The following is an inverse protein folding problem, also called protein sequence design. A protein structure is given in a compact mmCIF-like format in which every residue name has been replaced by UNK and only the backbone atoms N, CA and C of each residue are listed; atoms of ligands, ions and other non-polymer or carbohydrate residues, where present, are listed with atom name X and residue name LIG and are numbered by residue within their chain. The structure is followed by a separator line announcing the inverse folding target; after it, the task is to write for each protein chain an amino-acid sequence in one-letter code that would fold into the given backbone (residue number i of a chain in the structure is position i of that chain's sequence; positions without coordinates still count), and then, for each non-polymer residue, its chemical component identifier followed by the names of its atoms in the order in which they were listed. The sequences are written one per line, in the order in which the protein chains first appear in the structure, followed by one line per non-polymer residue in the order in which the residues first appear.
data_IF_320860526956
#
_entry.id   IF_320860526956
#
_cell.length_a   1.000
_cell.length_b   1.000
_cell.length_c   1.000
_cell.angle_alpha   90.00
_cell.angle_beta   90.00
_cell.angle_gamma   90.00
#
_symmetry.space_group_name_H-M   'P 1'
#
loop_
_entity.id
_entity.type
_entity.pdbx_description
1 polymer ?
#
# COMPACT_ATOMS: atom_id res chain seq x y z
N UNK A 1 -2.07 11.09 27.07
CA UNK A 1 -3.20 9.87 27.17
C UNK A 1 -2.80 9.08 25.89
N UNK A 2 -2.18 8.13 25.62
CA UNK A 2 -2.07 7.20 24.82
C UNK A 2 -3.34 6.08 24.40
N UNK A 3 -3.92 6.45 22.99
CA UNK A 3 -4.82 6.17 22.75
C UNK A 3 -4.54 4.25 22.69
N UNK A 4 -4.94 3.71 24.24
CA UNK A 4 -4.92 2.01 23.96
C UNK A 4 -5.41 1.85 22.48
N UNK A 5 -5.46 0.96 21.63
CA UNK A 5 -5.93 0.68 20.49
C UNK A 5 -6.30 -1.00 20.89
N UNK A 6 -7.30 -0.63 21.40
CA UNK A 6 -8.62 -1.61 21.84
C UNK A 6 -8.82 -2.98 20.63
N UNK A 7 -8.68 -3.89 20.16
CA UNK A 7 -8.81 -4.68 19.40
C UNK A 7 -10.63 -5.12 19.46
N UNK A 8 -11.32 -3.87 19.19
CA UNK A 8 -12.91 -4.13 19.16
C UNK A 8 -13.36 -4.70 17.78
N UNK A 9 -12.58 -4.58 16.50
CA UNK A 9 -13.47 -5.02 15.48
C UNK A 9 -12.74 -6.24 14.85
N UNK A 10 -13.73 -7.27 14.34
CA UNK A 10 -13.58 -8.51 13.93
C UNK A 10 -13.78 -8.55 12.31
N UNK A 11 -13.46 -9.71 12.15
CA UNK A 11 -13.13 -10.11 10.76
C UNK A 11 -13.54 -11.40 10.84
N UNK A 12 -14.74 -11.80 9.85
CA UNK A 12 -14.93 -13.47 10.18
C UNK A 12 -15.18 -13.93 8.47
N UNK A 13 -14.78 -14.87 8.35
CA UNK A 13 -13.94 -15.55 7.19
C UNK A 13 -14.60 -17.10 6.86
N UNK A 14 -14.95 -17.62 6.31
CA UNK A 14 -15.87 -19.04 5.42
C UNK A 14 -14.52 -19.23 4.72
N UNK A 15 -13.96 -20.79 5.54
CA UNK A 15 -12.88 -21.38 4.64
C UNK A 15 -13.88 -22.24 3.96
N UNK A 16 -13.18 -23.33 3.58
CA UNK A 16 -13.43 -24.94 3.19
C UNK A 16 -12.80 -26.03 4.69
N UNK A 17 -13.37 -26.88 4.37
CA UNK A 17 -12.73 -27.91 5.49
C UNK A 17 -11.06 -28.28 5.01
N UNK A 18 -10.78 -28.05 3.92
CA UNK A 18 -9.26 -28.25 3.18
C UNK A 18 -8.45 -27.65 3.53
N UNK A 19 -9.12 -25.90 3.52
CA UNK A 19 -8.38 -24.79 3.91
C UNK A 19 -7.93 -24.70 5.35
N UNK A 20 -9.16 -24.68 6.04
CA UNK A 20 -9.35 -25.19 7.64
C UNK A 20 -7.85 -26.07 8.23
N UNK A 21 -8.11 -27.22 7.46
CA UNK A 21 -6.38 -28.06 8.35
C UNK A 21 -5.54 -27.79 7.67
N UNK A 22 -5.27 -27.16 6.88
CA UNK A 22 -3.94 -26.77 6.16
C UNK A 22 -3.37 -25.50 6.75
N UNK A 23 -4.20 -24.50 7.25
CA UNK A 23 -3.70 -23.73 7.92
C UNK A 23 -3.69 -23.87 9.34
N UNK A 24 -4.39 -25.10 9.77
CA UNK A 24 -4.28 -25.50 11.53
C UNK A 24 -2.79 -26.27 11.27
N UNK A 25 -2.39 -26.97 10.32
CA UNK A 25 -0.99 -27.64 9.69
C UNK A 25 0.29 -26.71 10.22
N UNK A 26 -0.16 -25.48 9.16
CA UNK A 26 0.77 -24.24 8.89
C UNK A 26 1.05 -23.68 10.37
N UNK A 27 -0.03 -23.69 11.07
CA UNK A 27 0.04 -22.68 12.54
C UNK A 27 1.00 -23.56 13.55
N UNK A 28 0.57 -24.79 13.63
CA UNK A 28 1.24 -26.07 14.39
C UNK A 28 2.97 -25.80 14.31
N UNK A 29 3.30 -25.65 12.79
CA UNK A 29 4.78 -25.26 12.38
C UNK A 29 5.50 -24.03 12.70
N UNK A 30 4.42 -22.87 12.33
CA UNK A 30 4.59 -21.33 12.17
C UNK A 30 4.89 -21.34 13.96
N UNK A 31 4.95 -21.99 14.92
CA UNK A 31 5.26 -21.60 16.55
C UNK A 31 4.70 -20.48 17.13
N UNK A 32 3.34 -20.08 16.51
CA UNK A 32 2.22 -18.67 17.08
C UNK A 32 1.45 -19.30 17.82
N UNK A 33 1.42 -18.29 19.34
CA UNK A 33 1.10 -18.75 20.59
C UNK A 33 -0.92 -19.34 20.35
N UNK A 34 -1.50 -18.83 19.27
CA UNK A 34 -2.81 -18.81 19.05
C UNK A 34 -3.12 -18.86 17.35
N UNK A 35 -4.20 -19.02 16.74
CA UNK A 35 -4.27 -19.75 15.67
C UNK A 35 -4.61 -17.90 15.07
N UNK A 36 -5.89 -17.52 15.82
CA UNK A 36 -6.00 -15.92 15.02
C UNK A 36 -4.60 -15.34 15.13
N UNK A 37 -3.96 -15.59 16.35
CA UNK A 37 -2.51 -14.19 15.80
C UNK A 37 -1.76 -14.81 14.67
N UNK A 38 -1.85 -16.10 14.47
CA UNK A 38 -1.41 -16.77 13.07
C UNK A 38 -1.94 -15.77 12.09
N UNK A 39 -2.84 -16.27 11.75
CA UNK A 39 -3.69 -15.97 10.59
C UNK A 39 -3.68 -13.97 10.67
N UNK A 40 -3.67 -13.49 11.61
CA UNK A 40 -3.77 -12.19 11.56
C UNK A 40 -2.39 -11.72 11.20
N UNK A 41 -1.38 -12.57 11.81
CA UNK A 41 0.01 -11.96 10.92
C UNK A 41 0.86 -12.18 9.65
N UNK A 42 0.05 -13.40 9.11
CA UNK A 42 0.32 -13.46 8.43
C UNK A 42 -0.49 -12.38 7.24
N UNK A 43 -1.74 -12.68 7.52
CA UNK A 43 -2.57 -11.10 6.28
C UNK A 43 -2.01 -9.79 6.55
N UNK A 44 -1.51 -9.63 7.76
CA UNK A 44 -1.01 -7.94 8.01
C UNK A 44 0.00 -8.27 7.50
N UNK A 45 1.32 -9.03 7.50
CA UNK A 45 2.41 -9.02 6.52
C UNK A 45 2.10 -9.19 4.75
N UNK A 46 1.29 -9.76 4.22
CA UNK A 46 1.32 -10.05 2.88
C UNK A 46 0.13 -8.17 3.17
N UNK A 47 -0.33 -7.89 3.18
CA UNK A 47 -0.67 -6.50 3.27
C UNK A 47 -0.03 -5.50 3.11
N UNK A 48 0.80 -5.15 3.68
CA UNK A 48 1.80 -4.39 4.05
C UNK A 48 2.84 -4.71 3.25
N UNK A 49 3.36 -5.75 2.39
CA UNK A 49 4.09 -6.09 0.77
C UNK A 49 2.74 -5.44 -0.33
N UNK A 50 1.73 -5.57 -0.12
CA UNK A 50 0.66 -5.06 -1.52
C UNK A 50 0.86 -3.97 -1.41
N UNK A 51 1.00 -3.23 -0.28
CA UNK A 51 0.79 -1.44 -0.16
C UNK A 51 1.45 -1.17 -0.44
N UNK A 52 3.20 -1.61 -0.29
CA UNK A 52 4.01 -1.27 -0.52
C UNK A 52 4.23 -1.45 -1.97
N UNK A 53 4.26 -2.27 -2.46
CA UNK A 53 4.32 -2.77 -3.84
C UNK A 53 3.85 -2.05 -4.60
N UNK A 54 2.45 -1.22 -4.08
CA UNK A 54 1.37 -0.57 -4.66
C UNK A 54 2.07 1.06 -4.51
N UNK A 55 2.15 1.50 -3.64
CA UNK A 55 2.75 2.77 -3.33
C UNK A 55 4.06 3.38 -4.09
N UNK A 56 5.11 2.17 -3.76
CA UNK A 56 6.45 2.51 -4.22
C UNK A 56 6.05 2.96 -6.15
N UNK A 57 6.61 4.35 -5.78
CA UNK A 57 6.73 5.15 -7.10
C UNK A 57 8.38 5.35 -7.29
N UNK A 58 8.22 5.30 -8.52
CA UNK A 58 9.58 4.97 -9.32
C UNK A 58 10.35 3.36 -9.44
N UNK A 59 9.78 2.85 -9.71
CA UNK A 59 10.28 0.89 -9.06
C UNK A 59 11.16 0.70 -10.48
N UNK A 60 10.88 0.77 -11.66
CA UNK A 60 12.09 1.10 -12.78
C UNK A 60 12.97 1.77 -12.91
N UNK A 61 14.16 1.67 -13.29
CA UNK A 61 15.33 2.84 -13.41
C UNK A 61 14.84 3.51 -14.71
N UNK A 62 14.25 2.93 -15.32
CA UNK A 62 13.33 4.10 -16.49
C UNK A 62 12.73 5.40 -15.97
N UNK A 63 11.57 4.60 -14.96
CA UNK A 63 10.81 5.98 -14.19
C UNK A 63 11.71 6.82 -13.20
N UNK A 64 12.81 5.88 -12.57
CA UNK A 64 13.89 6.78 -11.43
C UNK A 64 14.74 7.95 -12.68
N UNK A 65 15.14 7.45 -13.93
CA UNK A 65 16.08 7.91 -14.62
C UNK A 65 14.64 9.26 -15.08
N UNK A 66 13.86 9.20 -15.75
CA UNK A 66 13.23 10.12 -16.08
C UNK A 66 12.22 11.33 -14.91
N UNK A 67 11.93 10.93 -13.63
CA UNK A 67 11.92 11.52 -12.33
C UNK A 67 13.19 12.13 -11.87
N UNK A 68 14.43 11.46 -12.31
CA UNK A 68 15.50 13.16 -11.87
C UNK A 68 16.02 13.46 -12.78
N UNK A 69 15.80 13.06 -14.28
CA UNK A 69 15.75 13.94 -15.28
C UNK A 69 15.02 15.65 -15.22
N UNK A 70 13.84 15.30 -14.70
CA UNK A 70 12.64 15.93 -14.63
C UNK A 70 12.92 17.18 -13.45
N UNK A 71 13.77 16.91 -12.09
CA UNK A 71 13.81 17.52 -11.28
C UNK A 71 14.91 18.12 -11.55
N UNK A 72 16.05 17.94 -12.28
CA UNK A 72 17.32 18.43 -12.30
C UNK A 72 17.97 18.77 -13.54
N UNK A 73 17.00 19.14 -14.33
CA UNK A 73 16.74 19.72 -15.72
C UNK A 73 15.72 20.85 -15.39
N UNK A 74 16.05 21.96 -15.85
CA UNK A 74 15.37 23.09 -15.80
C UNK A 74 14.26 22.73 -17.23
N UNK A 75 12.83 21.99 -16.85
CA UNK A 75 12.04 22.22 -18.47
C UNK A 75 11.25 23.00 -18.12
N UNK A 76 10.82 24.17 -19.41
CA UNK A 76 9.94 25.07 -19.59
C UNK A 76 8.10 24.45 -19.60
N UNK A 77 7.60 24.40 -18.72
CA UNK A 77 6.29 24.21 -19.24
C UNK A 77 5.77 24.33 -21.19
N UNK A 78 5.13 23.50 -21.24
CA UNK A 78 4.86 23.71 -22.36
C UNK A 78 3.47 24.50 -22.88
N UNK A 79 3.25 25.06 -23.75
CA UNK A 79 1.90 26.14 -24.11
C UNK A 79 1.02 25.61 -23.62
N UNK A 80 0.28 24.46 -23.60
CA UNK A 80 -1.07 23.75 -22.85
C UNK A 80 -0.86 23.71 -21.47
N UNK A 81 0.08 23.87 -20.49
CA UNK A 81 0.19 24.12 -19.61
C UNK A 81 -0.06 25.33 -19.31
N UNK A 82 1.06 26.57 -19.82
CA UNK A 82 0.71 27.94 -19.62
C UNK A 82 -0.52 28.28 -19.90
N UNK A 83 -1.07 28.09 -20.83
CA UNK A 83 -3.14 28.41 -21.26
C UNK A 83 -3.64 27.55 -20.06
N UNK A 84 -3.37 26.50 -19.78
CA UNK A 84 -4.34 25.92 -18.81
C UNK A 84 -3.98 27.02 -16.81
N UNK A 85 -2.69 27.21 -16.92
CA UNK A 85 -2.27 27.76 -16.10
C UNK A 85 -3.52 29.59 -15.82
N UNK A 86 -2.75 29.90 -17.23
CA UNK A 86 -3.69 31.25 -17.66
C UNK A 86 -5.48 31.15 -17.34
N UNK A 87 -6.04 30.00 -17.37
CA UNK A 87 -7.44 30.07 -17.53
C UNK A 87 -7.87 29.71 -15.76
N UNK A 88 -6.80 29.03 -15.46
CA UNK A 88 -7.43 28.72 -14.03
C UNK A 88 -7.25 30.25 -13.20
N UNK A 89 -5.96 30.65 -13.42
CA UNK A 89 -5.92 32.04 -12.65
C UNK A 89 -7.19 33.24 -13.02
N UNK A 90 -7.72 33.25 -14.41
CA UNK A 90 -8.66 34.21 -14.67
C UNK A 90 -10.22 33.52 -13.95
N UNK A 91 -10.64 32.46 -13.60
CA UNK A 91 -11.62 31.75 -12.64
C UNK A 91 -11.21 32.09 -11.13
N UNK A 92 -10.17 32.66 -10.96
CA UNK A 92 -10.09 33.22 -9.56
C UNK A 92 -10.09 34.44 -8.99
N UNK A 93 -9.83 35.48 -10.59
CA UNK A 93 -10.00 37.23 -10.45
C UNK A 93 -11.71 37.45 -10.26
#
# INVERSE_FOLDING_TARGET
MATQHIKNERIDIRVTPEEKEMFLQAHRISGDRTFSGFITQIVKTKSIEIIEKNKKILVSERDRKVFFDAIFSEQEPNQALKDAASKFKSLQA
#
